data_IF_960230870835
#
_entry.id   IF_960230870835
#
_cell.length_a   1.000
_cell.length_b   1.000
_cell.length_c   1.000
_cell.angle_alpha   90.00
_cell.angle_beta   90.00
_cell.angle_gamma   90.00
#
_symmetry.space_group_name_H-M   'P 1'
#
loop_
_entity.id
_entity.type
_entity.pdbx_description
1 polymer ?
#
# COMPACT_ATOMS: atom_id res chain seq x y z
N UNK A 1 -18.64 5.95 21.61
CA UNK A 1 -17.26 6.05 22.60
C UNK A 1 -16.78 4.45 21.63
N UNK A 2 -16.33 4.56 20.70
CA UNK A 2 -15.47 3.73 20.07
C UNK A 2 -14.43 3.64 20.45
N UNK A 3 -13.98 2.11 20.97
CA UNK A 3 -12.98 1.09 21.26
C UNK A 3 -12.13 0.96 19.67
N UNK A 4 -11.17 1.72 20.03
CA UNK A 4 -10.02 1.11 18.77
C UNK A 4 -8.91 0.36 19.05
N UNK A 5 -9.26 -1.00 18.80
CA UNK A 5 -8.29 -2.45 19.01
C UNK A 5 -8.18 -2.77 17.28
N UNK A 6 -6.77 -2.51 17.36
CA UNK A 6 -5.56 -3.36 17.13
C UNK A 6 -6.23 -3.70 15.37
N UNK A 7 -5.53 -2.63 14.56
CA UNK A 7 -4.95 -3.32 12.52
C UNK A 7 -5.96 -3.60 11.96
N UNK A 8 -7.17 -3.46 12.37
CA UNK A 8 -8.62 -3.65 11.04
C UNK A 8 -9.04 -2.13 10.81
N UNK A 9 -9.11 -1.92 9.82
CA UNK A 9 -9.55 -0.87 8.96
C UNK A 9 -11.38 -1.38 9.29
N UNK A 10 -12.08 -0.95 9.75
CA UNK A 10 -13.32 -0.93 10.10
C UNK A 10 -14.46 -0.83 9.07
N UNK A 11 -14.54 -1.11 7.72
CA UNK A 11 -15.47 -0.43 6.91
C UNK A 11 -16.45 -1.54 7.54
N UNK A 12 -17.39 -0.48 7.54
CA UNK A 12 -18.64 -1.26 7.76
C UNK A 12 -19.08 -2.38 6.35
N UNK A 13 -19.18 -3.54 7.38
CA UNK A 13 -19.69 -4.43 6.30
C UNK A 13 -19.02 -5.52 5.49
N UNK A 14 -17.87 -5.28 5.32
CA UNK A 14 -17.04 -6.28 5.06
C UNK A 14 -16.22 -7.58 5.44
N UNK A 15 -15.62 -8.45 5.32
CA UNK A 15 -15.23 -9.63 6.05
C UNK A 15 -13.75 -8.92 5.97
N UNK A 16 -12.89 -9.65 6.77
CA UNK A 16 -11.52 -9.42 6.84
C UNK A 16 -10.53 -10.71 5.99
N UNK A 17 -10.98 -11.30 4.86
CA UNK A 17 -10.79 -11.89 3.93
C UNK A 17 -11.27 -11.14 2.55
N UNK A 18 -12.22 -10.40 2.39
CA UNK A 18 -12.26 -9.62 1.39
C UNK A 18 -11.65 -7.98 1.25
N UNK A 19 -11.61 -7.74 2.37
CA UNK A 19 -10.38 -6.91 2.75
C UNK A 19 -9.40 -6.95 2.39
N UNK A 20 -8.40 -8.30 3.44
CA UNK A 20 -7.28 -8.71 2.76
C UNK A 20 -7.13 -8.86 1.33
N UNK A 21 -8.37 -9.53 0.48
CA UNK A 21 -8.14 -9.44 -0.95
C UNK A 21 -8.29 -8.09 -1.92
N UNK A 22 -9.00 -7.34 -1.92
CA UNK A 22 -9.14 -6.28 -1.87
C UNK A 22 -7.70 -5.46 -1.48
N UNK A 23 -6.98 -5.14 -0.71
CA UNK A 23 -5.97 -4.76 -0.70
C UNK A 23 -4.65 -5.52 -1.29
N UNK A 24 -4.66 -6.81 -1.67
CA UNK A 24 -3.78 -7.05 -2.14
C UNK A 24 -4.34 -6.97 -3.89
N UNK A 25 -5.21 -6.69 -4.55
CA UNK A 25 -5.12 -6.37 -6.04
C UNK A 25 -5.42 -5.32 -5.96
N UNK A 26 -5.45 -4.56 -5.14
CA UNK A 26 -5.08 -2.79 -5.41
C UNK A 26 -3.58 -2.62 -5.51
N UNK A 27 -2.89 -3.59 -3.90
CA UNK A 27 -1.25 -3.83 -4.18
C UNK A 27 -0.65 -4.38 -5.94
N UNK A 28 -1.71 -5.51 -6.35
CA UNK A 28 -1.53 -5.24 -7.92
C UNK A 28 -1.08 -5.36 -8.63
N UNK A 29 -2.61 -3.86 -8.80
CA UNK A 29 -2.53 -3.05 -9.61
C UNK A 29 -1.51 -1.78 -9.53
N UNK A 30 -0.74 -1.38 -8.82
CA UNK A 30 -0.06 -0.75 -8.29
C UNK A 30 1.24 -1.46 -8.92
N UNK A 31 2.12 -2.58 -8.20
CA UNK A 31 2.64 -3.44 -8.92
C UNK A 31 2.67 -3.65 -10.53
N UNK A 32 1.80 -3.81 -11.05
CA UNK A 32 2.01 -3.70 -12.87
C UNK A 32 1.76 -2.15 -13.36
N UNK A 33 0.92 -1.27 -12.94
CA UNK A 33 1.40 0.49 -13.36
C UNK A 33 2.55 0.87 -13.47
N UNK A 34 2.91 0.27 -12.16
CA UNK A 34 4.24 1.00 -11.96
C UNK A 34 5.45 0.18 -12.66
N UNK A 35 4.91 -1.31 -13.35
CA UNK A 35 6.40 -1.98 -13.81
C UNK A 35 7.28 -2.30 -13.15
N UNK A 36 6.99 -2.45 -11.51
CA UNK A 36 7.49 -2.93 -10.42
C UNK A 36 7.78 -4.50 -10.88
N UNK A 37 9.29 -5.28 -10.62
CA UNK A 37 9.31 -6.31 -10.56
C UNK A 37 9.17 -6.81 -9.29
N UNK A 38 8.16 -7.89 -8.81
CA UNK A 38 7.46 -8.22 -7.73
C UNK A 38 8.47 -9.15 -6.76
N UNK A 39 9.11 -9.64 -7.51
CA UNK A 39 9.90 -10.61 -6.62
C UNK A 39 11.75 -9.89 -6.11
N UNK A 40 11.57 -8.54 -7.13
CA UNK A 40 12.57 -8.07 -6.19
C UNK A 40 12.87 -7.42 -4.97
N UNK A 41 13.62 -6.70 -4.52
CA UNK A 41 13.75 -6.31 -2.78
C UNK A 41 14.18 -4.93 -2.70
N UNK A 42 14.61 -4.30 -4.16
CA UNK A 42 14.81 -2.83 -4.31
C UNK A 42 13.77 -1.51 -3.50
N UNK A 43 12.68 -1.94 -2.72
CA UNK A 43 11.37 -1.10 -3.08
C UNK A 43 11.23 -1.27 -1.11
N UNK A 44 11.61 -2.59 -0.58
CA UNK A 44 11.42 -2.52 1.19
C UNK A 44 12.06 -1.63 1.85
N UNK A 45 12.56 -1.16 1.78
CA UNK A 45 13.16 0.40 2.46
C UNK A 45 12.51 1.30 2.08
N UNK A 46 11.96 1.59 0.86
CA UNK A 46 10.72 2.77 0.83
C UNK A 46 9.37 2.33 1.34
N UNK A 47 8.86 1.04 0.92
CA UNK A 47 7.03 0.71 1.48
C UNK A 47 7.01 -0.31 2.35
N UNK A 48 8.07 -1.26 2.95
CA UNK A 48 8.06 -1.99 4.20
C UNK A 48 8.01 -1.21 5.22
N UNK A 49 8.46 -2.74 6.16
CA UNK A 49 9.17 -2.06 7.23
C UNK A 49 10.46 -2.97 7.57
N UNK A 50 11.02 -3.33 6.63
CA UNK A 50 12.33 -3.68 6.59
C UNK A 50 11.90 -5.72 6.78
N UNK A 51 11.21 -5.95 6.64
CA UNK A 51 10.54 -7.61 7.22
C UNK A 51 10.16 -8.17 6.16
N UNK A 52 9.90 -7.85 5.43
CA UNK A 52 9.08 -8.05 3.90
C UNK A 52 10.27 -8.64 3.20
N UNK A 53 9.77 -10.21 2.57
CA UNK A 53 11.06 -10.70 1.44
C UNK A 53 10.98 -10.32 0.21
N UNK A 54 10.31 -9.77 0.01
CA UNK A 54 9.99 -8.87 -1.48
C UNK A 54 9.51 -7.51 -1.64
N UNK A 55 9.52 -6.74 -3.05
CA UNK A 55 8.49 -5.94 -3.45
C UNK A 55 7.24 -5.80 -2.87
N UNK A 56 6.57 -7.29 -3.76
CA UNK A 56 5.42 -7.05 -3.59
C UNK A 56 4.74 -7.35 -2.21
N UNK A 57 5.21 -7.93 -1.34
CA UNK A 57 4.82 -7.96 0.01
C UNK A 57 5.15 -6.44 1.01
N UNK A 58 6.56 -5.76 0.53
CA UNK A 58 6.34 -4.56 0.97
C UNK A 58 5.01 -3.30 0.82
N UNK A 59 5.02 -3.22 -0.83
CA UNK A 59 4.02 -3.09 -1.87
C UNK A 59 2.17 -3.31 -0.75
N UNK A 60 1.84 -4.45 -0.64
CA UNK A 60 1.10 -4.60 -0.36
C UNK A 60 0.82 -4.68 1.25
N UNK A 61 2.01 -4.46 1.88
CA UNK A 61 1.98 -3.64 3.51
C UNK A 61 1.49 -2.59 3.22
N UNK A 62 2.26 -1.28 2.45
CA UNK A 62 1.92 -0.31 2.34
C UNK A 62 0.73 0.45 2.40
N UNK A 63 0.17 -0.41 0.55
CA UNK A 63 -1.26 -0.30 0.63
C UNK A 63 -2.24 -0.33 1.59
N UNK A 64 -2.01 -1.68 2.44
CA UNK A 64 -3.00 -1.90 3.64
C UNK A 64 -2.85 -1.08 4.58
N UNK A 65 -1.24 -0.13 4.97
CA UNK A 65 -1.25 1.07 5.48
C UNK A 65 -2.43 2.26 4.97
N UNK A 66 -1.17 2.34 3.81
CA UNK A 66 -2.41 3.77 3.76
C UNK A 66 -3.50 3.91 3.63
N UNK A 67 -4.26 2.81 2.92
CA UNK A 67 -5.93 2.70 2.87
C UNK A 67 -6.30 2.65 4.68
N UNK A 68 -6.05 2.34 5.38
CA UNK A 68 -6.02 2.34 7.16
C UNK A 68 -6.05 3.71 7.87
N UNK A 69 -4.82 4.61 7.14
CA UNK A 69 -4.39 5.85 7.72
C UNK A 69 -5.45 6.69 6.88
N UNK A 70 -6.39 6.69 5.38
CA UNK A 70 -6.75 7.91 5.08
C UNK A 70 -8.37 7.65 5.21
N UNK A 71 -9.11 8.12 5.86
CA UNK A 71 -10.18 8.05 6.40
C UNK A 71 -11.41 8.46 5.16
N UNK A 72 -11.08 8.97 4.09
CA UNK A 72 -11.30 9.40 3.03
C UNK A 72 -11.24 8.95 1.84
N UNK A 73 -10.50 8.14 1.30
CA UNK A 73 -10.30 7.12 0.15
C UNK A 73 -11.06 7.80 -0.89
N UNK A 74 -10.62 8.51 -2.40
CA UNK A 74 -11.84 8.54 -3.41
C UNK A 74 -12.51 7.31 -3.83
N UNK A 75 -13.68 7.39 -4.04
CA UNK A 75 -14.29 5.66 -5.23
C UNK A 75 -13.17 4.91 -5.63
N UNK A 76 -11.96 5.55 -5.96
CA UNK A 76 -11.17 4.95 -6.95
C UNK A 76 -10.00 4.97 -6.38
N UNK A 77 -9.37 4.06 -5.20
CA UNK A 77 -8.18 4.19 -4.83
C UNK A 77 -6.65 3.98 -5.49
N UNK A 78 -6.65 3.42 -6.46
CA UNK A 78 -5.57 3.29 -7.23
C UNK A 78 -5.04 3.99 -8.06
N UNK A 79 -5.42 5.46 -8.60
CA UNK A 79 -5.14 6.34 -9.27
C UNK A 79 -4.22 7.00 -8.08
N UNK A 80 -4.73 7.01 -7.01
CA UNK A 80 -4.15 7.89 -6.09
C UNK A 80 -3.18 7.11 -5.35
N UNK A 81 -3.11 6.18 -5.21
CA UNK A 81 -1.82 5.13 -4.85
C UNK A 81 -0.94 5.08 -5.90
N UNK A 82 -1.23 5.29 -7.38
CA UNK A 82 -0.37 5.02 -8.23
C UNK A 82 0.31 6.93 -8.44
N UNK A 83 -0.38 7.81 -7.67
CA UNK A 83 0.37 9.38 -7.74
C UNK A 83 1.41 9.21 -6.16
N UNK A 84 0.75 8.44 -5.36
CA UNK A 84 1.79 8.51 -4.00
C UNK A 84 3.18 7.73 -3.93
N UNK A 85 3.00 6.57 -4.93
CA UNK A 85 3.76 5.62 -5.20
C UNK A 85 4.89 6.50 -5.95
N UNK A 86 4.65 7.69 -6.88
CA UNK A 86 5.75 8.16 -7.63
C UNK A 86 6.04 9.50 -7.03
N UNK A 87 5.26 9.77 -5.82
CA UNK A 87 5.73 11.15 -5.19
C UNK A 87 7.08 10.71 -4.16
N UNK A 88 6.44 9.27 -3.53
CA UNK A 88 7.73 8.97 -2.40
C UNK A 88 8.77 8.44 -3.99
N UNK A 89 9.04 7.43 -4.69
CA UNK A 89 9.72 7.54 -5.61
C UNK A 89 10.75 8.68 -5.83
N UNK A 90 10.21 9.90 -6.08
CA UNK A 90 10.46 11.01 -6.47
C UNK A 90 11.39 11.53 -5.41
N UNK A 91 10.92 11.85 -4.49
CA UNK A 91 11.45 12.15 -3.22
C UNK A 91 12.50 11.55 -2.69
N UNK A 92 12.84 10.48 -2.75
CA UNK A 92 14.37 9.53 -2.59
C UNK A 92 14.98 10.23 -3.56
N UNK A 93 14.62 10.15 -4.80
CA UNK A 93 16.00 10.26 -5.96
C UNK A 93 16.50 11.85 -5.95
N UNK A 94 15.49 13.24 -5.46
CA UNK A 94 15.57 14.43 -5.37
C UNK A 94 16.93 14.47 -4.28
N UNK A 95 16.99 13.42 -2.75
CA UNK A 95 17.65 13.52 -2.36
C UNK A 95 19.16 13.34 -2.08
N UNK A 96 19.27 12.59 -3.40
CA UNK A 96 20.46 11.91 -3.92
C UNK A 96 21.26 12.62 -4.90
N UNK A 97 20.26 13.91 -5.35
CA UNK A 97 20.82 14.81 -6.53
C UNK A 97 21.49 16.26 -6.47
#
# INVERSE_FOLDING_TARGET
>A
MSIFTNNTCSTNGISESENHNYVNNLAEGVIFSQGVDPTGNNLIALFGNGHESNNRQAITYWVGHTLNESQNYPASPLPTLNQNFKDLISEVIDIYS
#
